data_IF_227059370961
#
_entry.id   IF_227059370961
#
_cell.length_a   1.000
_cell.length_b   1.000
_cell.length_c   1.000
_cell.angle_alpha   90.00
_cell.angle_beta   90.00
_cell.angle_gamma   90.00
#
_symmetry.space_group_name_H-M   'P 1'
#
loop_
_entity.id
_entity.type
_entity.pdbx_description
1 polymer ?
#
# COMPACT_ATOMS: atom_id res chain seq x y z
N UNK A 1 4.63 -67.42 -2.59
CA UNK A 1 4.13 -66.34 -3.12
C UNK A 1 2.80 -66.05 -2.31
N UNK A 2 2.38 -64.71 -2.28
CA UNK A 2 1.70 -63.52 -1.38
C UNK A 2 1.11 -63.76 -0.19
N UNK A 3 0.84 -62.39 0.52
CA UNK A 3 1.09 -60.91 0.36
C UNK A 3 0.98 -60.43 1.71
N UNK A 4 1.44 -59.70 2.14
CA UNK A 4 0.85 -58.87 3.46
C UNK A 4 -0.19 -57.85 3.09
N UNK A 5 -0.65 -57.41 4.47
CA UNK A 5 -1.53 -56.17 4.78
C UNK A 5 -2.83 -55.76 5.59
N UNK A 6 -2.88 -55.83 6.65
CA UNK A 6 -3.00 -54.44 7.30
C UNK A 6 -3.23 -54.64 8.37
N UNK A 7 -1.77 -53.82 9.35
CA UNK A 7 -2.50 -52.83 10.45
C UNK A 7 -2.82 -51.53 10.65
N UNK A 8 -4.31 -51.01 9.95
CA UNK A 8 -4.19 -49.56 10.54
C UNK A 8 -5.72 -49.67 11.54
N UNK A 9 -5.03 -49.33 12.56
CA UNK A 9 -6.12 -49.40 13.91
C UNK A 9 -4.97 -48.27 14.62
N UNK A 10 -4.47 -47.08 14.68
CA UNK A 10 -4.53 -46.30 15.92
C UNK A 10 -4.71 -44.60 15.49
N UNK A 11 -5.42 -44.63 15.27
CA UNK A 11 -5.57 -42.95 15.25
C UNK A 11 -7.41 -42.55 15.11
N UNK A 12 -7.10 -42.03 16.59
CA UNK A 12 -8.60 -41.28 17.45
C UNK A 12 -8.43 -41.25 18.62
N UNK A 13 -7.66 -40.17 19.39
CA UNK A 13 -7.48 -40.15 20.47
C UNK A 13 -7.03 -38.97 21.26
N UNK A 14 -6.56 -37.90 20.79
CA UNK A 14 -6.19 -36.57 20.54
C UNK A 14 -7.09 -35.01 20.63
N UNK A 15 -8.57 -35.92 20.93
CA UNK A 15 -9.36 -34.50 20.56
C UNK A 15 -10.65 -34.78 21.53
N UNK A 16 -10.24 -34.34 22.55
CA UNK A 16 -10.82 -33.77 24.14
C UNK A 16 -9.68 -33.57 24.75
N UNK A 17 -9.57 -32.42 24.89
CA UNK A 17 -9.07 -31.52 26.18
C UNK A 17 -8.42 -30.18 25.61
N UNK A 18 -9.17 -28.98 25.89
CA UNK A 18 -9.01 -27.60 26.14
C UNK A 18 -10.29 -26.63 26.03
N UNK A 19 -11.42 -27.23 27.36
CA UNK A 19 -12.27 -26.05 27.62
C UNK A 19 -12.13 -26.23 28.67
N UNK A 20 -11.92 -24.79 29.24
CA UNK A 20 -12.07 -24.12 30.89
C UNK A 20 -10.80 -22.86 30.35
N UNK A 21 -10.82 -21.40 30.33
CA UNK A 21 -12.13 -20.95 31.41
C UNK A 21 -11.57 -19.88 32.09
N UNK A 22 -11.41 -19.01 31.95
CA UNK A 22 -11.74 -17.65 33.07
C UNK A 22 -11.75 -16.28 32.10
N UNK A 23 -13.36 -15.68 33.15
CA UNK A 23 -14.12 -14.33 33.36
C UNK A 23 -13.20 -13.54 33.48
N UNK A 24 -13.45 -12.60 33.49
CA UNK A 24 -13.48 -11.03 34.27
C UNK A 24 -12.45 -9.89 33.96
N UNK A 25 -13.10 -8.46 33.45
CA UNK A 25 -13.85 -7.98 34.02
C UNK A 25 -14.28 -6.56 33.51
N UNK A 26 -15.50 -6.19 33.24
CA UNK A 26 -16.16 -4.65 32.40
C UNK A 26 -16.33 -3.88 33.34
N UNK A 27 -15.22 -2.48 33.33
CA UNK A 27 -15.47 -1.29 34.08
C UNK A 27 -16.58 -0.14 33.31
N UNK A 28 -17.63 0.10 33.72
CA UNK A 28 -18.77 0.76 33.43
C UNK A 28 -17.92 2.31 33.10
N UNK A 29 -19.11 2.71 31.79
CA UNK A 29 -18.74 4.07 31.34
C UNK A 29 -19.23 5.11 32.25
N UNK A 30 -18.95 6.10 32.89
CA UNK A 30 -19.11 7.48 32.95
C UNK A 30 -19.60 8.33 31.68
N UNK A 31 -20.81 8.69 31.31
CA UNK A 31 -21.30 9.67 30.87
C UNK A 31 -21.42 10.93 31.35
N UNK A 32 -20.31 12.13 31.08
CA UNK A 32 -20.90 13.27 31.66
C UNK A 32 -19.97 14.12 30.55
N UNK A 33 -20.57 15.36 29.80
CA UNK A 33 -21.10 16.39 29.76
C UNK A 33 -21.44 17.04 28.24
N UNK A 34 -22.81 17.11 27.94
CA UNK A 34 -22.73 18.34 26.72
C UNK A 34 -22.22 19.65 27.39
N UNK A 35 -21.74 20.30 26.25
CA UNK A 35 -21.67 21.87 26.22
C UNK A 35 -21.67 22.25 24.68
N UNK A 36 -22.32 23.09 24.67
CA UNK A 36 -23.16 23.79 23.92
C UNK A 36 -21.93 24.44 22.97
N UNK A 37 -22.50 24.51 21.18
CA UNK A 37 -22.29 25.71 20.31
C UNK A 37 -22.69 27.20 20.54
N UNK A 38 -21.60 27.94 20.63
CA UNK A 38 -22.30 28.86 20.41
C UNK A 38 -21.33 29.72 19.44
N UNK A 39 -22.12 30.25 17.89
CA UNK A 39 -22.09 30.69 16.89
C UNK A 39 -21.43 32.19 17.53
N UNK A 40 -20.56 32.80 17.37
CA UNK A 40 -20.63 34.69 17.31
C UNK A 40 -20.00 34.88 16.20
N UNK A 41 -20.83 35.38 15.34
CA UNK A 41 -20.03 36.22 14.19
C UNK A 41 -20.00 37.64 15.29
N UNK A 42 -19.03 38.33 14.70
CA UNK A 42 -18.37 39.85 15.46
C UNK A 42 -17.67 40.13 13.63
N UNK A 43 -18.32 40.98 13.08
CA UNK A 43 -17.63 41.71 12.20
C UNK A 43 -16.91 43.09 12.63
N UNK A 44 -16.41 43.37 12.71
CA UNK A 44 -15.43 44.66 13.28
C UNK A 44 -14.96 45.09 11.38
N UNK A 45 -15.18 46.00 11.29
CA UNK A 45 -15.08 47.25 10.45
C UNK A 45 -13.73 48.15 10.94
N UNK A 46 -12.46 48.16 10.24
CA UNK A 46 -11.87 49.10 10.12
C UNK A 46 -11.28 49.82 8.52
N UNK A 47 -12.16 50.37 8.32
CA UNK A 47 -11.31 51.35 6.95
C UNK A 47 -11.14 52.36 7.52
N UNK A 48 -10.27 53.00 7.15
CA UNK A 48 -9.21 54.35 6.21
C UNK A 48 -7.66 54.35 6.63
N UNK A 49 -7.50 54.80 5.42
CA UNK A 49 -6.17 55.97 5.11
C UNK A 49 -5.51 54.80 4.76
N UNK A 50 -4.59 55.51 3.69
CA UNK A 50 -3.52 55.34 2.92
C UNK A 50 -3.12 55.02 1.28
N UNK A 51 -3.35 56.31 0.80
CA UNK A 51 -3.19 56.61 -0.72
C UNK A 51 -2.20 56.27 -0.96
N UNK A 52 -1.27 55.69 -2.74
CA UNK A 52 -0.40 56.79 -3.33
C UNK A 52 0.32 55.17 -4.02
N UNK A 53 0.05 55.47 -5.41
CA UNK A 53 0.58 55.23 -6.42
C UNK A 53 1.63 54.37 -7.02
N UNK A 54 1.21 53.87 -8.55
CA UNK A 54 2.05 53.81 -9.59
C UNK A 54 2.77 52.42 -9.33
N UNK A 55 2.58 51.78 -10.40
CA UNK A 55 4.02 51.06 -11.85
C UNK A 55 4.08 50.31 -11.73
N UNK A 56 4.49 49.36 -12.77
CA UNK A 56 5.18 48.71 -13.54
C UNK A 56 4.63 46.98 -13.99
N UNK A 57 3.52 47.21 -14.77
CA UNK A 57 3.24 45.54 -15.22
C UNK A 57 4.59 44.96 -15.88
N UNK A 58 5.53 44.90 -14.97
CA UNK A 58 6.32 43.79 -15.54
C UNK A 58 6.02 42.22 -15.77
N UNK A 59 6.13 41.84 -17.32
CA UNK A 59 5.94 41.02 -17.79
C UNK A 59 6.82 39.77 -17.05
N UNK A 60 5.97 38.79 -16.22
CA UNK A 60 6.26 37.68 -15.97
C UNK A 60 5.36 36.45 -16.26
N UNK A 61 5.48 36.02 -17.41
CA UNK A 61 5.04 34.68 -17.78
C UNK A 61 5.20 33.97 -16.97
N UNK A 62 4.55 33.54 -15.52
CA UNK A 62 4.72 31.86 -15.20
C UNK A 62 3.78 31.32 -16.34
N UNK A 63 4.75 30.74 -17.05
CA UNK A 63 3.94 29.27 -17.81
C UNK A 63 4.03 28.58 -17.11
N UNK A 64 2.95 28.26 -16.26
CA UNK A 64 2.16 27.00 -16.30
C UNK A 64 2.30 25.89 -17.19
N UNK A 65 3.72 25.55 -17.29
CA UNK A 65 3.56 24.06 -18.01
C UNK A 65 2.53 23.37 -18.09
N UNK A 66 1.36 23.50 -17.87
CA UNK A 66 0.36 22.22 -18.02
C UNK A 66 1.64 21.28 -19.30
N UNK A 67 2.50 20.72 -19.00
CA UNK A 67 2.91 19.09 -19.32
C UNK A 67 1.35 18.17 -19.04
N UNK A 68 0.66 18.34 -20.71
CA UNK A 68 -0.06 17.25 -20.67
C UNK A 68 0.71 15.29 -20.67
N UNK A 69 1.12 15.19 -19.53
CA UNK A 69 2.19 14.19 -19.51
C UNK A 69 1.64 12.79 -19.60
N UNK A 70 1.64 12.60 -21.04
CA UNK A 70 1.80 11.96 -21.72
C UNK A 70 2.15 10.36 -20.75
N UNK A 71 1.14 9.48 -20.29
CA UNK A 71 1.35 8.54 -19.80
C UNK A 71 2.48 7.62 -20.22
N UNK A 72 3.22 6.80 -19.78
CA UNK A 72 3.82 6.28 -20.34
C UNK A 72 2.90 4.32 -20.21
N UNK A 73 2.18 4.64 -20.76
CA UNK A 73 1.18 2.63 -20.29
C UNK A 73 2.22 2.04 -20.81
N UNK A 74 3.27 1.91 -21.81
CA UNK A 74 3.81 0.92 -22.24
C UNK A 74 5.01 0.51 -21.09
N UNK A 75 5.87 1.55 -20.56
CA UNK A 75 6.72 1.31 -19.74
C UNK A 75 5.93 0.87 -17.81
N UNK A 76 4.79 1.08 -17.40
CA UNK A 76 4.37 0.78 -16.93
C UNK A 76 3.71 -0.52 -16.99
N UNK A 77 3.54 -1.35 -18.04
CA UNK A 77 3.29 -2.45 -17.70
C UNK A 77 4.64 -3.55 -18.01
N UNK A 78 5.46 -3.14 -18.61
CA UNK A 78 6.96 -3.54 -18.82
C UNK A 78 7.85 -3.42 -17.38
N UNK A 79 7.61 -2.57 -16.69
CA UNK A 79 7.65 -2.43 -15.23
C UNK A 79 7.18 -3.67 -14.44
N UNK A 80 6.01 -3.54 -14.63
CA UNK A 80 4.94 -4.62 -13.33
C UNK A 80 5.42 -5.75 -14.32
N UNK A 81 5.48 -6.56 -15.97
CA UNK A 81 5.96 -7.60 -16.09
C UNK A 81 7.45 -8.21 -15.64
N UNK A 82 8.56 -7.31 -15.59
CA UNK A 82 9.90 -7.58 -15.27
C UNK A 82 9.67 -7.64 -13.61
N UNK A 83 8.83 -7.09 -12.89
CA UNK A 83 8.95 -7.35 -11.36
C UNK A 83 8.39 -8.44 -11.83
N UNK A 84 7.43 -9.06 -11.88
CA UNK A 84 6.60 -10.79 -11.42
C UNK A 84 7.95 -11.39 -12.20
N UNK A 85 8.42 -11.31 -13.33
CA UNK A 85 9.24 -12.26 -13.75
C UNK A 85 10.73 -12.57 -13.03
N UNK A 86 10.84 -11.31 -12.23
CA UNK A 86 12.11 -11.74 -11.60
C UNK A 86 11.81 -12.74 -10.62
N UNK A 87 10.34 -12.17 -9.73
CA UNK A 87 9.83 -12.31 -9.01
C UNK A 87 9.95 -14.23 -8.97
N UNK A 88 9.27 -14.30 -9.74
CA UNK A 88 9.11 -15.96 -10.05
C UNK A 88 10.31 -17.09 -10.46
N UNK A 89 11.45 -15.65 -11.03
CA UNK A 89 12.55 -16.36 -11.19
C UNK A 89 13.91 -16.32 -9.79
N UNK A 90 13.14 -16.05 -8.66
CA UNK A 90 14.07 -15.96 -7.02
C UNK A 90 15.06 -15.47 -7.65
N UNK A 91 15.06 -13.88 -8.28
CA UNK A 91 16.31 -13.38 -8.93
C UNK A 91 16.60 -12.06 -7.97
N UNK A 92 16.97 -12.19 -7.04
CA UNK A 92 17.39 -11.34 -5.79
C UNK A 92 18.14 -10.15 -6.32
N UNK A 93 19.11 -10.48 -7.01
CA UNK A 93 19.77 -9.14 -7.76
C UNK A 93 19.12 -8.77 -8.51
N UNK A 94 18.25 -9.03 -9.51
CA UNK A 94 17.34 -8.17 -10.11
C UNK A 94 16.13 -7.04 -9.54
N UNK A 95 15.84 -8.10 -7.97
CA UNK A 95 14.93 -7.73 -7.50
C UNK A 95 15.65 -6.32 -6.82
N UNK A 96 16.88 -5.96 -6.20
CA UNK A 96 17.57 -4.89 -5.87
C UNK A 96 17.67 -4.26 -7.02
N UNK A 97 18.13 -4.34 -8.07
CA UNK A 97 17.81 -3.22 -9.41
C UNK A 97 16.54 -2.41 -9.35
N UNK A 98 15.31 -3.20 -8.76
CA UNK A 98 14.40 -2.05 -9.00
C UNK A 98 13.82 -1.06 -7.40
N UNK A 99 15.38 -1.18 -7.01
CA UNK A 99 14.96 -0.78 -5.69
C UNK A 99 16.58 0.61 -5.63
N UNK A 100 15.79 1.54 -5.25
CA UNK A 100 16.91 2.95 -5.33
C UNK A 100 17.53 3.00 -4.31
N UNK A 101 18.31 3.85 -3.72
CA UNK A 101 19.21 4.38 -2.68
C UNK A 101 18.63 4.41 -1.20
N UNK A 102 16.92 4.70 -1.65
CA UNK A 102 15.60 5.10 -0.55
C UNK A 102 15.23 3.54 0.07
N UNK A 103 15.60 2.70 -0.87
CA UNK A 103 15.09 1.19 -0.10
C UNK A 103 13.35 1.19 -0.48
N UNK A 104 12.90 0.17 0.15
CA UNK A 104 11.45 -0.27 -0.18
C UNK A 104 10.85 -0.75 1.52
N UNK A 105 9.51 -0.53 1.40
CA UNK A 105 8.55 -0.68 3.09
C UNK A 105 7.69 -1.74 2.65
N UNK A 106 8.04 -3.13 3.06
CA UNK A 106 7.20 -4.34 3.72
C UNK A 106 6.24 -4.11 4.35
N UNK A 107 4.97 -3.70 4.37
CA UNK A 107 3.99 -3.82 5.42
C UNK A 107 2.67 -4.74 5.07
N UNK A 108 2.48 -4.79 6.74
CA UNK A 108 1.66 -6.13 6.15
C UNK A 108 0.50 -5.73 7.62
N UNK A 109 -0.75 -5.60 7.26
CA UNK A 109 -1.66 -4.73 8.02
C UNK A 109 -2.63 -5.82 8.03
N UNK A 110 -3.15 -5.91 9.38
CA UNK A 110 -4.41 -7.25 9.98
C UNK A 110 -5.09 -6.56 9.80
N UNK A 111 -6.82 -6.47 9.81
CA UNK A 111 -7.53 -5.84 9.62
C UNK A 111 -8.57 -6.34 11.00
N UNK A 112 -8.69 -7.49 10.94
CA UNK A 112 -9.29 -7.71 12.47
C UNK A 112 -8.47 -7.69 13.98
N UNK A 113 -6.66 -6.92 13.47
CA UNK A 113 -5.69 -6.57 14.42
C UNK A 113 -5.76 -8.45 15.57
N UNK A 114 -5.96 -9.40 14.82
CA UNK A 114 -5.61 -10.43 15.69
C UNK A 114 -3.90 -10.57 16.28
N UNK A 115 -3.12 -9.90 15.00
CA UNK A 115 -1.55 -9.68 14.86
C UNK A 115 -1.54 -8.41 15.35
N UNK A 116 -0.25 -7.86 15.18
CA UNK A 116 0.34 -6.60 15.06
C UNK A 116 0.80 -5.94 13.71
N UNK A 117 0.28 -4.63 13.10
CA UNK A 117 0.86 -4.14 12.00
C UNK A 117 2.37 -3.99 12.10
N UNK A 118 2.67 -4.24 10.52
CA UNK A 118 4.52 -4.84 10.76
C UNK A 118 4.39 -3.91 9.62
N UNK A 119 5.66 -2.73 9.30
CA UNK A 119 6.46 -2.05 8.93
C UNK A 119 7.85 -2.22 8.81
N UNK A 120 8.00 -2.41 7.83
CA UNK A 120 9.89 -2.78 7.79
C UNK A 120 10.51 -1.96 6.78
N UNK A 121 11.29 -1.09 7.09
CA UNK A 121 12.29 -0.13 6.11
C UNK A 121 13.13 -1.29 5.96
N UNK A 122 13.38 -1.77 4.15
CA UNK A 122 14.61 -2.87 3.85
C UNK A 122 15.20 -1.94 2.58
N UNK A 123 16.45 -1.97 3.21
CA UNK A 123 17.47 -1.50 2.34
C UNK A 123 18.00 -2.25 1.37
N UNK A 124 18.19 -1.96 0.41
CA UNK A 124 19.10 -3.04 -1.00
C UNK A 124 19.81 -4.02 -0.68
N UNK A 125 20.57 -3.53 0.04
CA UNK A 125 21.77 -4.67 0.46
C UNK A 125 20.97 -5.68 1.46
N UNK A 126 19.88 -5.28 2.36
CA UNK A 126 18.92 -6.22 2.94
C UNK A 126 18.37 -7.30 2.26
N UNK A 127 17.98 -7.23 1.38
CA UNK A 127 17.33 -7.91 0.27
C UNK A 127 17.90 -9.21 0.59
N UNK A 128 17.67 -10.14 1.08
CA UNK A 128 17.85 -11.68 1.13
C UNK A 128 17.69 -12.75 -0.27
N UNK A 129 18.26 -13.46 -0.58
CA UNK A 129 18.44 -14.16 -1.68
C UNK A 129 16.93 -15.26 -1.58
N UNK A 130 16.14 -15.04 -0.87
CA UNK A 130 15.06 -16.27 -0.85
C UNK A 130 13.82 -15.12 -1.03
N UNK A 131 14.23 -13.54 -1.42
CA UNK A 131 13.54 -12.79 -1.60
C UNK A 131 11.75 -12.34 -0.55
N UNK A 132 12.66 -12.84 0.90
CA UNK A 132 12.05 -11.95 1.82
C UNK A 132 12.22 -10.82 2.34
N UNK A 133 11.71 -9.54 2.85
CA UNK A 133 11.37 -8.47 2.32
C UNK A 133 11.26 -8.60 4.44
N UNK A 134 13.08 -8.28 4.55
CA UNK A 134 12.89 -8.12 6.19
C UNK A 134 14.55 -7.15 6.15
N UNK A 135 14.77 -6.74 7.60
CA UNK A 135 15.72 -6.15 8.10
C UNK A 135 16.33 -6.64 8.98
N UNK A 136 17.60 -5.96 9.49
CA UNK A 136 18.48 -6.61 10.73
C UNK A 136 17.40 -6.73 12.27
N UNK A 137 16.48 -5.62 12.32
CA UNK A 137 15.89 -5.84 13.10
C UNK A 137 14.27 -6.88 13.61
N UNK A 138 14.26 -6.83 12.31
CA UNK A 138 12.92 -7.69 11.77
C UNK A 138 13.22 -8.84 11.40
N UNK A 139 12.95 -10.14 11.84
CA UNK A 139 12.84 -11.28 10.95
C UNK A 139 11.87 -12.44 10.42
N UNK A 140 10.37 -11.46 10.72
CA UNK A 140 9.56 -12.11 9.83
C UNK A 140 9.00 -10.58 9.07
N UNK A 141 8.73 -10.57 7.46
CA UNK A 141 8.22 -9.87 6.83
C UNK A 141 7.86 -10.61 5.64
N UNK A 142 7.34 -9.64 4.52
CA UNK A 142 6.53 -10.22 3.08
C UNK A 142 7.62 -10.88 2.35
N UNK A 143 6.89 -12.40 1.86
CA UNK A 143 7.85 -13.20 1.06
C UNK A 143 7.01 -12.94 -0.13
N UNK A 144 7.95 -12.29 -1.06
CA UNK A 144 7.72 -12.13 -2.55
C UNK A 144 7.20 -13.13 -3.27
N UNK A 145 7.78 -14.44 -3.53
CA UNK A 145 7.15 -15.48 -4.01
C UNK A 145 5.77 -16.04 -3.60
N UNK A 146 5.29 -16.04 -2.59
CA UNK A 146 4.13 -16.34 -2.10
C UNK A 146 2.54 -15.41 -2.41
N UNK A 147 3.62 -14.01 -2.40
CA UNK A 147 2.26 -12.98 -2.44
C UNK A 147 2.08 -13.24 -3.77
N UNK A 148 2.74 -14.00 -4.60
CA UNK A 148 2.84 -13.44 -6.91
C UNK A 148 2.46 -14.88 -7.34
N UNK A 149 2.33 -15.50 -6.75
CA UNK A 149 1.97 -17.09 -6.84
C UNK A 149 0.73 -17.48 -7.39
N UNK A 150 0.80 -17.93 -8.75
CA UNK A 150 -0.18 -18.33 -9.73
C UNK A 150 -0.10 -17.10 -10.89
N UNK A 151 0.83 -16.20 -11.06
CA UNK A 151 0.82 -14.95 -12.05
C UNK A 151 1.43 -15.79 -13.64
N UNK A 152 1.65 -17.37 -13.84
CA UNK A 152 2.45 -17.43 -14.90
C UNK A 152 1.98 -17.67 -15.71
N UNK A 153 0.57 -16.89 -16.16
CA UNK A 153 -0.03 -16.69 -17.45
C UNK A 153 -0.35 -15.84 -17.99
N UNK A 154 0.25 -14.51 -16.84
CA UNK A 154 -0.14 -12.81 -17.38
C UNK A 154 0.99 -12.33 -18.37
N UNK A 155 -0.13 -11.98 -19.20
CA UNK A 155 1.09 -11.35 -20.59
C UNK A 155 0.70 -9.70 -20.36
N UNK A 156 1.16 -8.90 -21.47
CA UNK A 156 1.45 -7.63 -20.95
C UNK A 156 0.15 -7.01 -21.34
N UNK A 157 -0.52 -7.67 -22.56
CA UNK A 157 -2.37 -7.18 -22.57
C UNK A 157 -3.08 -6.89 -21.58
N UNK A 158 -2.08 -8.45 -20.48
CA UNK A 158 -3.64 -8.69 -19.41
C UNK A 158 -3.34 -7.97 -18.22
N UNK A 159 -2.68 -6.68 -18.08
CA UNK A 159 -2.62 -5.68 -17.12
C UNK A 159 -3.01 -4.30 -17.37
N UNK A 160 -5.08 -3.92 -16.91
CA UNK A 160 -4.92 -2.55 -17.75
C UNK A 160 -3.98 -1.89 -16.84
N UNK A 161 -4.27 -0.73 -17.59
CA UNK A 161 -3.57 0.70 -17.22
C UNK A 161 -5.14 1.70 -16.63
N UNK A 162 -5.13 2.13 -15.26
CA UNK A 162 -6.31 3.03 -15.46
C UNK A 162 -6.04 4.02 -15.02
N UNK A 163 -6.01 5.35 -16.03
CA UNK A 163 -5.95 6.43 -15.42
C UNK A 163 -6.86 7.50 -15.69
N UNK A 164 -7.73 7.38 -14.83
CA UNK A 164 -9.16 7.91 -14.71
C UNK A 164 -8.51 9.61 -13.96
N UNK A 165 -9.25 9.91 -14.66
CA UNK A 165 -9.62 11.72 -13.73
C UNK A 165 -9.51 12.03 -12.46
N UNK A 166 -10.36 10.38 -11.36
CA UNK A 166 -10.68 10.61 -9.95
C UNK A 166 -9.41 10.46 -9.49
N UNK A 167 -8.76 9.29 -10.52
CA UNK A 167 -7.11 8.39 -9.14
C UNK A 167 -6.01 9.54 -9.49
N UNK A 168 -5.82 10.40 -10.71
CA UNK A 168 -4.93 11.43 -10.76
C UNK A 168 -5.18 12.48 -9.69
N UNK A 169 -5.91 12.77 -8.82
CA UNK A 169 -6.19 13.24 -7.59
C UNK A 169 -5.85 12.68 -6.36
N UNK A 170 -5.48 11.19 -6.43
CA UNK A 170 -5.25 10.54 -5.37
C UNK A 170 -3.74 10.38 -5.13
N UNK A 171 -3.26 10.84 -3.98
CA UNK A 171 -1.70 10.83 -3.77
C UNK A 171 -1.99 9.99 -2.29
N UNK A 172 -0.67 9.34 -2.13
CA UNK A 172 -0.43 9.02 -0.99
C UNK A 172 0.31 10.16 0.25
N UNK A 173 0.01 10.62 1.48
CA UNK A 173 0.69 11.86 2.16
C UNK A 173 1.34 10.97 2.93
N UNK A 174 2.52 10.75 2.16
CA UNK A 174 3.92 9.87 3.05
C UNK A 174 5.09 9.62 2.16
N UNK A 175 5.96 10.25 2.65
CA UNK A 175 7.25 10.33 2.23
C UNK A 175 8.25 9.17 2.05
N UNK A 176 7.93 8.56 1.23
CA UNK A 176 8.04 7.23 0.59
C UNK A 176 9.74 7.04 0.74
N UNK A 177 10.82 7.93 0.38
CA UNK A 177 12.35 8.55 0.41
C UNK A 177 12.53 8.27 1.74
N UNK A 178 12.01 8.62 2.93
CA UNK A 178 12.22 8.23 4.55
C UNK A 178 12.87 6.96 4.84
N UNK A 179 13.45 7.24 5.37
CA UNK A 179 14.02 5.60 6.12
C UNK A 179 13.52 5.23 7.82
N UNK A 180 12.85 6.00 8.11
CA UNK A 180 12.45 6.01 9.65
C UNK A 180 11.07 5.41 9.28
N UNK A 181 10.71 4.12 9.87
CA UNK A 181 9.67 3.07 9.92
C UNK A 181 8.35 3.76 10.80
N UNK A 182 8.33 4.56 11.53
CA UNK A 182 8.08 5.70 12.41
C UNK A 182 6.97 5.85 12.35
N UNK A 183 7.29 6.89 10.73
CA UNK A 183 7.12 7.78 10.00
C UNK A 183 5.78 7.22 9.25
N UNK A 184 6.13 5.89 8.39
CA UNK A 184 4.94 5.18 8.02
C UNK A 184 4.47 4.50 8.49
N UNK A 185 4.60 3.93 10.15
CA UNK A 185 3.74 3.46 10.71
C UNK A 185 2.38 4.15 11.24
N UNK A 186 3.25 5.99 11.40
CA UNK A 186 2.02 6.67 11.85
C UNK A 186 0.66 6.87 10.54
N UNK A 187 1.08 6.65 9.28
CA UNK A 187 0.50 6.88 8.28
C UNK A 187 -0.41 5.48 7.74
N UNK A 188 0.10 4.63 8.19
CA UNK A 188 -0.81 3.36 8.04
C UNK A 188 -2.03 3.20 7.61
N UNK A 189 -2.64 3.74 8.54
CA UNK A 189 -3.88 4.16 8.11
C UNK A 189 -4.91 4.92 7.30
N UNK A 190 -3.68 5.69 7.09
CA UNK A 190 -4.49 6.63 5.66
C UNK A 190 -3.52 5.83 4.56
N UNK A 191 -2.64 5.00 4.46
CA UNK A 191 -2.49 4.49 3.33
C UNK A 191 -3.66 3.48 3.21
N UNK A 192 -3.79 2.64 3.90
CA UNK A 192 -5.20 1.54 3.81
C UNK A 192 -6.39 2.47 3.23
N UNK A 193 -6.74 3.22 3.78
CA UNK A 193 -7.80 4.34 3.60
C UNK A 193 -7.99 5.10 1.76
N UNK A 194 -6.55 5.31 1.91
CA UNK A 194 -6.12 5.46 0.30
C UNK A 194 -6.12 4.48 -0.93
N UNK A 195 -5.77 2.98 -0.13
CA UNK A 195 -6.13 1.80 -1.02
C UNK A 195 -7.29 1.05 -1.45
N UNK A 196 -8.45 1.84 0.10
CA UNK A 196 -9.23 1.37 -0.33
C UNK A 196 -10.35 2.09 -0.99
N UNK A 197 -9.89 3.31 -0.91
CA UNK A 197 -10.92 4.46 -2.09
C UNK A 197 -10.32 4.32 -3.43
N UNK A 198 -8.90 3.72 -3.65
CA UNK A 198 -8.60 3.51 -4.94
C UNK A 198 -9.26 2.04 -5.75
N UNK A 199 -9.64 1.22 -5.11
CA UNK A 199 -10.14 0.09 -4.88
C UNK A 199 -11.72 -0.02 -5.70
N UNK A 200 -12.32 1.23 -4.27
CA UNK A 200 -13.45 1.38 -4.72
C UNK A 200 -14.08 1.96 -6.03
N UNK A 201 -13.20 3.04 -6.89
CA UNK A 201 -13.09 3.78 -7.96
C UNK A 201 -13.59 2.66 -9.33
N UNK A 202 -12.42 1.99 -9.20
CA UNK A 202 -12.72 0.67 -10.25
C UNK A 202 -11.52 -0.72 -9.82
N UNK A 203 -12.65 -2.14 -9.41
CA UNK A 203 -11.73 -2.95 -9.11
C UNK A 203 -12.23 -4.15 -9.96
N UNK A 204 -12.91 -3.59 -11.03
CA UNK A 204 -13.26 -4.59 -12.21
C UNK A 204 -12.16 -5.85 -12.78
N UNK A 205 -10.65 -5.23 -13.09
CA UNK A 205 -9.51 -5.86 -13.68
C UNK A 205 -8.45 -6.48 -12.58
N UNK A 206 -9.00 -6.74 -11.89
CA UNK A 206 -7.44 -7.43 -11.13
C UNK A 206 -7.15 -8.53 -11.66
N UNK A 207 -5.45 -8.58 -12.10
CA UNK A 207 -4.17 -7.35 -11.64
C UNK A 207 -4.40 -6.12 -12.25
N UNK A 208 -4.15 -4.89 -11.50
CA UNK A 208 -4.26 -3.79 -12.30
C UNK A 208 -3.57 -2.61 -11.92
N UNK A 209 -2.73 -1.90 -12.76
CA UNK A 209 -2.26 -0.45 -12.68
C UNK A 209 -2.92 0.70 -12.23
N UNK A 210 -2.92 1.55 -11.09
CA UNK A 210 -3.83 2.97 -10.73
C UNK A 210 -2.54 3.55 -10.80
N UNK A 211 -2.84 5.00 -12.22
CA UNK A 211 -1.91 5.91 -12.29
C UNK A 211 -2.57 7.02 -11.25
N UNK A 212 -1.10 7.81 -10.22
CA UNK A 212 -2.21 8.34 -9.11
C UNK A 212 -0.96 9.73 -9.90
N UNK A 213 -1.55 10.83 -8.56
CA UNK A 213 -0.16 11.64 -8.67
C UNK A 213 1.10 11.78 -8.27
N UNK A 214 1.91 12.70 -8.64
CA UNK A 214 2.82 12.67 -7.69
C UNK A 214 4.27 11.81 -8.63
N UNK A 215 3.75 10.97 -10.01
CA UNK A 215 4.26 9.98 -10.23
C UNK A 215 4.40 8.59 -9.57
N UNK A 216 3.34 8.26 -8.80
CA UNK A 216 2.66 7.15 -8.04
C UNK A 216 2.20 6.71 -8.83
N UNK A 217 2.45 4.91 -8.77
CA UNK A 217 1.72 3.63 -9.04
C UNK A 217 1.41 3.22 -8.27
N UNK A 218 0.51 2.24 -8.04
CA UNK A 218 -0.09 1.61 -7.23
C UNK A 218 -0.58 0.06 -8.49
N UNK A 219 0.16 -0.66 -7.82
CA UNK A 219 -0.49 -2.36 -8.52
C UNK A 219 -0.82 -3.24 -7.88
N UNK A 220 -2.23 -3.01 -7.80
CA UNK A 220 -2.87 -4.14 -7.23
C UNK A 220 -3.27 -5.67 -7.98
N UNK A 221 -1.97 -6.81 -7.26
CA UNK A 221 -2.01 -8.19 -7.53
C UNK A 221 -3.45 -8.98 -7.60
N UNK A 222 -3.79 -8.86 -6.12
CA UNK A 222 -5.40 -8.92 -5.74
C UNK A 222 -5.34 -8.28 -4.50
N UNK A 223 -7.13 -8.44 -5.02
CA UNK A 223 -8.04 -7.40 -3.73
C UNK A 223 -9.23 -7.63 -3.75
N UNK A 224 -9.20 -7.81 -2.32
CA UNK A 224 -11.44 -8.49 -2.33
C UNK A 224 -11.62 -7.23 -1.79
N UNK A 225 -13.18 -6.84 -1.57
CA UNK A 225 -13.92 -6.21 -0.91
C UNK A 225 -15.16 -7.25 -0.68
N UNK A 226 -15.62 -7.81 0.98
CA UNK A 226 -16.52 -8.43 0.31
C UNK A 226 -17.79 -7.88 1.43
N UNK A 227 -18.75 -7.42 0.60
CA UNK A 227 -20.34 -6.79 1.05
C UNK A 227 -20.76 -7.81 1.58
N UNK A 228 -21.69 -7.72 2.51
CA UNK A 228 -21.76 -6.32 3.40
C UNK A 228 -20.78 -5.51 4.48
N UNK A 229 -19.80 -6.64 4.49
CA UNK A 229 -18.57 -6.11 5.73
C UNK A 229 -17.46 -5.48 4.34
N UNK A 230 -16.37 -3.95 5.57
CA UNK A 230 -15.64 -3.29 4.68
C UNK A 230 -14.28 -4.17 4.76
N UNK A 231 -14.19 -5.78 4.53
CA UNK A 231 -13.18 -6.47 4.56
C UNK A 231 -12.27 -6.14 3.73
N UNK A 232 -11.32 -5.31 3.68
CA UNK A 232 -10.56 -5.35 2.47
C UNK A 232 -9.33 -5.76 2.32
N UNK A 233 -8.88 -6.89 1.81
CA UNK A 233 -7.54 -7.62 1.79
C UNK A 233 -7.19 -7.82 0.73
N UNK A 234 -5.75 -7.74 0.26
CA UNK A 234 -5.11 -7.90 -0.88
C UNK A 234 -3.40 -7.52 -1.03
N UNK A 235 -3.26 -8.02 -2.16
CA UNK A 235 -1.71 -7.63 -2.05
C UNK A 235 -1.16 -6.24 -3.57
N UNK A 236 -0.57 -5.59 -2.87
CA UNK A 236 -0.30 -4.41 -3.66
C UNK A 236 1.27 -3.94 -3.35
N UNK A 237 1.55 -3.32 -4.77
CA UNK A 237 3.19 -2.65 -4.68
C UNK A 237 2.64 -0.88 -5.02
N UNK A 238 3.52 -0.26 -4.37
CA UNK A 238 3.44 0.92 -4.75
C UNK A 238 5.02 0.96 -5.14
N UNK A 239 4.72 1.85 -6.63
CA UNK A 239 6.06 2.17 -7.13
C UNK A 239 6.17 3.90 -7.83
N UNK A 240 7.10 4.17 -8.09
CA UNK A 240 7.77 5.70 -8.39
C UNK A 240 8.17 6.00 -9.76
N UNK A 241 7.96 6.62 -10.55
CA UNK A 241 8.91 7.24 -12.08
C UNK A 241 9.79 8.40 -11.31
N UNK A 242 11.28 8.26 -11.46
CA UNK A 242 11.91 8.95 -11.14
C UNK A 242 12.99 8.86 -12.38
N UNK A 243 12.63 10.25 -12.99
CA UNK A 243 13.10 10.36 -14.68
C UNK A 243 12.46 9.57 -15.55
N UNK A 244 13.42 8.36 -16.23
CA UNK A 244 12.67 7.60 -17.33
C UNK A 244 12.81 5.98 -16.53
N UNK A 245 13.17 6.04 -15.13
CA UNK A 245 13.08 4.47 -14.50
C UNK A 245 12.03 4.88 -13.26
N UNK A 246 11.16 3.15 -13.18
CA UNK A 246 10.54 3.09 -12.27
C UNK A 246 11.51 2.56 -10.76
N UNK A 247 10.95 2.55 -9.94
CA UNK A 247 11.88 2.22 -8.59
C UNK A 247 10.55 1.94 -7.29
N UNK A 248 10.82 0.63 -6.92
CA UNK A 248 9.80 0.19 -5.85
C UNK A 248 9.68 0.60 -4.57
N UNK A 249 8.26 1.31 -3.88
CA UNK A 249 8.49 1.93 -2.33
C UNK A 249 7.70 1.11 -2.10
N UNK A 250 6.82 0.77 -2.27
CA UNK A 250 6.44 -0.34 -0.83
C UNK A 250 5.67 -1.32 -1.44
N UNK A 251 5.74 -2.92 -0.44
CA UNK A 251 5.20 -4.29 -1.19
C UNK A 251 4.24 -3.97 0.35
N UNK A 252 2.89 -4.18 0.03
CA UNK A 252 1.62 -3.71 1.20
C UNK A 252 1.00 -5.15 1.25
N UNK A 253 0.75 -6.02 1.90
CA UNK A 253 -0.27 -7.16 2.42
C UNK A 253 -1.18 -6.79 3.52
N UNK A 254 -2.34 -6.73 2.82
CA UNK A 254 -3.63 -6.96 3.34
C UNK A 254 -4.66 -8.21 4.01
N UNK A 255 -4.51 -8.41 5.38
CA UNK A 255 -4.93 -9.33 5.50
C UNK A 255 -6.54 -9.52 6.40
#
# INVERSE_FOLDING_TARGET
>A
MRCRNKNILVLICCLVLLISGCSSAVPQVKSDETVSIDNSISSDKANNVGEINNTEKTSSSTETDNEDSNIDENGLKDFVLKFLSIIKSDDSTAVKKLIDTYGTFSITYFIDQRDPNTVIHVSKDEIRNDLVLVNSQNKVGITLDSMFAGNDELQQNDIPINTSQNLSNISFDVDWKSKDESIITKKIEDIIKTLQKINLINNKNIPQVFVLKDNIYAFAQSSGVLEPEPEFTGDWVIFEKVGNEYYLRAVIQLQ
#
